data_IF_759153075274
#
_entry.id   IF_759153075274
#
_cell.length_a   1.000
_cell.length_b   1.000
_cell.length_c   1.000
_cell.angle_alpha   90.00
_cell.angle_beta   90.00
_cell.angle_gamma   90.00
#
_symmetry.space_group_name_H-M   'P 1'
#
loop_
_entity.id
_entity.type
_entity.pdbx_description
1 polymer ?
#
# COMPACT_ATOMS: atom_id res chain seq x y z
N UNK A 1 -6.75 -9.10 10.82
CA UNK A 1 -6.75 -7.41 10.97
C UNK A 1 -7.93 -7.31 11.90
N UNK A 2 -8.95 -7.21 12.04
CA UNK A 2 -10.15 -6.86 12.79
C UNK A 2 -10.15 -7.80 14.01
N UNK A 3 -9.99 -8.89 14.19
CA UNK A 3 -9.69 -9.42 15.05
C UNK A 3 -8.25 -9.42 16.31
N UNK A 4 -7.53 -8.95 15.39
CA UNK A 4 -6.36 -7.96 16.24
C UNK A 4 -6.33 -7.01 16.56
N UNK A 5 -6.66 -6.14 16.53
CA UNK A 5 -7.81 -4.70 16.74
C UNK A 5 -8.71 -4.70 17.94
N UNK A 6 -9.53 -5.61 17.88
CA UNK A 6 -10.06 -5.71 18.88
C UNK A 6 -9.66 -6.00 20.11
N UNK A 7 -8.79 -7.05 19.99
CA UNK A 7 -7.96 -7.72 21.26
C UNK A 7 -6.33 -6.58 21.55
N UNK A 8 -6.72 -5.58 21.13
CA UNK A 8 -5.39 -4.88 21.20
C UNK A 8 -3.76 -5.51 20.71
N UNK A 9 -3.54 -6.19 19.37
CA UNK A 9 -2.26 -6.73 19.15
C UNK A 9 -2.42 -6.10 17.75
N UNK A 10 -0.82 -5.73 17.96
CA UNK A 10 0.03 -3.95 16.94
C UNK A 10 -0.44 -5.38 15.69
N UNK A 11 -0.71 -4.44 14.49
CA UNK A 11 -0.50 -4.95 12.95
C UNK A 11 0.96 -4.70 12.35
N UNK A 12 1.67 -5.90 11.97
CA UNK A 12 3.27 -5.65 11.32
C UNK A 12 2.41 -5.98 9.48
N UNK A 13 2.29 -5.38 8.55
CA UNK A 13 2.52 -5.35 7.25
C UNK A 13 3.62 -5.77 6.43
N UNK A 14 3.53 -6.44 5.69
CA UNK A 14 5.01 -6.79 4.71
C UNK A 14 3.99 -6.63 3.39
N UNK A 15 4.65 -5.99 2.68
CA UNK A 15 3.74 -5.30 1.02
C UNK A 15 4.48 -5.86 -0.37
N UNK A 16 4.21 -6.21 -1.06
CA UNK A 16 4.49 -7.15 -2.49
C UNK A 16 3.11 -7.32 -3.49
N UNK A 17 2.29 -6.37 -3.52
CA UNK A 17 1.34 -6.41 -3.82
C UNK A 17 1.69 -5.92 -5.58
N UNK A 18 1.25 -6.49 -6.78
CA UNK A 18 1.04 -5.97 -8.45
C UNK A 18 0.03 -5.14 -8.55
N UNK A 19 -1.25 -5.48 -7.36
CA UNK A 19 -2.46 -5.16 -7.64
C UNK A 19 -3.89 -6.08 -7.41
N UNK A 20 -4.82 -6.21 -7.82
CA UNK A 20 -5.95 -7.20 -7.70
C UNK A 20 -6.14 -8.42 -8.81
N UNK A 21 -6.26 -9.19 -8.56
CA UNK A 21 -6.88 -10.24 -9.56
C UNK A 21 -7.59 -10.03 -10.80
N UNK A 22 -6.94 -9.96 -12.32
CA UNK A 22 -8.24 -9.51 -12.93
C UNK A 22 -8.95 -10.61 -13.48
N UNK A 23 -10.66 -10.27 -13.82
CA UNK A 23 -10.83 -11.52 -14.62
C UNK A 23 -12.79 -11.53 -14.59
N UNK A 24 -13.85 -11.64 -15.45
CA UNK A 24 -15.20 -11.70 -15.05
C UNK A 24 -15.27 -12.71 -13.90
N UNK A 25 -14.80 -13.72 -13.65
CA UNK A 25 -15.03 -14.12 -12.45
C UNK A 25 -14.77 -13.58 -10.81
N UNK A 26 -13.98 -12.56 -10.88
CA UNK A 26 -13.69 -11.92 -9.93
C UNK A 26 -14.89 -11.08 -9.91
N UNK A 27 -15.22 -10.51 -10.94
CA UNK A 27 -16.10 -9.21 -10.91
C UNK A 27 -17.31 -9.80 -10.31
N UNK A 28 -17.75 -10.30 -10.94
CA UNK A 28 -19.35 -11.22 -10.62
C UNK A 28 -18.78 -12.44 -9.62
N UNK A 29 -18.18 -12.25 -8.78
CA UNK A 29 -17.32 -13.11 -7.51
C UNK A 29 -17.48 -11.62 -6.63
N UNK A 30 -17.90 -10.75 -6.80
CA UNK A 30 -18.28 -9.62 -6.00
C UNK A 30 -16.66 -8.88 -5.23
N UNK A 31 -15.43 -8.76 -5.93
CA UNK A 31 -14.13 -8.77 -5.97
C UNK A 31 -14.65 -7.05 -5.39
N UNK A 32 -15.32 -6.20 -5.59
CA UNK A 32 -15.61 -5.02 -5.38
C UNK A 32 -15.91 -5.15 -3.58
N UNK A 33 -16.97 -5.72 -3.11
CA UNK A 33 -17.25 -5.79 -1.68
C UNK A 33 -15.89 -6.70 -0.99
N UNK A 34 -15.67 -7.40 -1.51
CA UNK A 34 -14.79 -8.75 -0.76
C UNK A 34 -13.41 -7.46 -0.38
N UNK A 35 -12.88 -6.84 -1.61
CA UNK A 35 -11.69 -5.65 -1.03
C UNK A 35 -12.24 -4.98 -0.48
N UNK A 36 -13.46 -4.45 -0.61
CA UNK A 36 -13.54 -3.21 0.47
C UNK A 36 -13.44 -3.78 2.06
N UNK A 37 -13.76 -5.04 2.07
CA UNK A 37 -13.93 -5.66 3.84
C UNK A 37 -11.92 -5.35 4.00
N UNK A 38 -10.72 -5.22 3.26
CA UNK A 38 -9.53 -5.18 3.73
C UNK A 38 -9.22 -3.67 3.87
N UNK A 39 -9.87 -2.94 3.00
CA UNK A 39 -9.51 -1.49 3.14
C UNK A 39 -10.53 -0.97 4.61
N UNK A 40 -11.76 -1.68 4.93
CA UNK A 40 -12.03 -1.26 5.76
C UNK A 40 -11.69 -1.89 7.34
N UNK A 41 -11.35 -2.72 7.49
CA UNK A 41 -10.09 -3.22 8.57
C UNK A 41 -9.46 -2.40 8.99
N UNK A 42 -8.70 -2.24 7.83
CA UNK A 42 -7.03 -1.24 7.97
C UNK A 42 -7.57 0.16 8.70
N UNK A 43 -8.94 0.76 7.83
CA UNK A 43 -9.03 2.03 8.27
C UNK A 43 -9.86 2.54 9.56
N UNK A 44 -10.54 1.14 10.04
CA UNK A 44 -11.10 1.21 11.42
C UNK A 44 -10.00 0.91 12.82
N UNK A 45 -8.88 0.17 12.28
CA UNK A 45 -7.74 -0.46 13.24
C UNK A 45 -7.40 1.10 13.86
N UNK A 46 -7.33 0.82 15.44
CA UNK A 46 -6.57 2.02 15.65
C UNK A 46 -5.67 1.80 16.76
N UNK A 47 -5.12 -0.19 16.68
CA UNK A 47 -3.96 -0.46 17.23
C UNK A 47 -2.82 0.13 16.41
N UNK A 48 -1.58 0.18 16.83
CA UNK A 48 -0.23 -0.01 16.06
C UNK A 48 0.01 -0.46 15.18
N UNK A 49 0.05 0.39 13.47
CA UNK A 49 0.39 0.00 12.33
C UNK A 49 1.62 0.35 11.82
N UNK A 50 2.31 -0.97 11.85
CA UNK A 50 3.46 -0.77 10.91
C UNK A 50 3.72 -1.56 9.59
N UNK A 51 4.08 -0.49 8.26
CA UNK A 51 4.03 -1.11 7.10
C UNK A 51 5.32 -1.18 6.64
N UNK A 52 5.95 -2.68 6.17
CA UNK A 52 7.07 -2.40 5.64
C UNK A 52 6.69 -2.92 3.94
N UNK A 53 7.48 -1.94 2.77
CA UNK A 53 7.17 -2.51 1.42
C UNK A 53 8.24 -3.00 1.24
N UNK A 54 8.20 -3.87 0.57
CA UNK A 54 9.48 -5.01 -0.05
C UNK A 54 9.90 -4.88 -1.17
N UNK A 55 8.82 -4.74 -2.64
CA UNK A 55 9.05 -4.64 -3.32
C UNK A 55 7.37 -3.60 -3.93
N UNK A 56 6.72 -4.47 -4.97
CA UNK A 56 5.62 -3.74 -5.27
C UNK A 56 4.30 -3.31 -4.40
N UNK A 57 3.86 -2.24 -4.80
CA UNK A 57 2.71 -1.77 -4.56
C UNK A 57 2.66 -0.35 -5.19
N UNK A 58 1.23 -1.40 -6.17
CA UNK A 58 0.25 -0.57 -7.18
C UNK A 58 -0.77 -0.11 -6.73
N UNK A 59 -1.42 0.98 -7.13
CA UNK A 59 -2.59 1.43 -7.70
C UNK A 59 -3.26 1.15 -5.99
N UNK A 60 -5.10 0.65 -6.38
CA UNK A 60 -6.01 0.65 -5.15
C UNK A 60 -4.95 -0.39 -3.72
N UNK A 61 -4.36 -1.59 -4.70
CA UNK A 61 -3.78 -2.54 -3.77
C UNK A 61 -2.82 -1.99 -2.52
N UNK A 62 -2.10 -0.71 -2.83
CA UNK A 62 -0.86 -0.17 -2.16
C UNK A 62 -1.72 0.66 -1.17
N UNK A 63 -3.04 0.88 -1.48
CA UNK A 63 -3.78 1.92 -0.61
C UNK A 63 -4.40 0.76 1.01
N UNK A 64 -5.13 -0.35 0.26
CA UNK A 64 -5.29 -1.41 0.81
C UNK A 64 -4.46 -2.26 1.97
N UNK A 65 -2.79 -2.16 1.69
CA UNK A 65 -1.95 -2.70 2.22
C UNK A 65 -2.05 -1.65 3.68
N UNK A 66 -2.68 -0.91 4.45
CA UNK A 66 -2.13 -0.16 5.55
C UNK A 66 -1.32 0.86 4.94
N UNK A 67 -1.70 1.39 4.24
CA UNK A 67 -0.89 2.55 3.50
C UNK A 67 -1.08 3.89 4.56
N UNK A 68 -0.48 4.53 4.74
CA UNK A 68 -0.55 6.22 5.62
C UNK A 68 -1.67 6.98 5.44
N UNK A 69 -2.41 6.76 4.18
CA UNK A 69 -3.62 7.07 3.84
C UNK A 69 -5.19 6.33 4.64
N UNK A 70 -4.48 5.20 5.22
CA UNK A 70 -5.29 5.09 6.34
C UNK A 70 -4.98 4.51 7.60
N UNK A 71 -4.55 5.79 8.06
CA UNK A 71 -3.78 6.14 9.43
C UNK A 71 -2.74 5.20 9.51
N UNK A 72 -2.03 4.71 8.61
CA UNK A 72 -0.05 4.06 9.22
C UNK A 72 0.05 4.65 9.97
N UNK A 73 0.67 4.20 10.74
CA UNK A 73 1.79 4.92 12.15
C UNK A 73 2.91 5.40 11.63
N UNK A 74 3.64 3.94 10.76
CA UNK A 74 4.80 3.80 10.51
C UNK A 74 5.05 3.21 9.25
N UNK A 75 5.24 3.95 8.25
CA UNK A 75 5.42 3.35 6.61
C UNK A 75 6.71 3.43 6.40
N UNK A 76 7.71 2.24 6.28
CA UNK A 76 8.92 1.91 5.95
C UNK A 76 8.76 1.62 4.25
N UNK A 77 10.02 1.47 3.51
CA UNK A 77 10.03 0.93 2.68
C UNK A 77 11.43 0.28 2.46
N UNK A 78 11.75 -0.67 1.87
CA UNK A 78 12.86 -0.90 1.04
C UNK A 78 13.47 -0.32 0.00
N UNK A 79 14.64 -0.25 -0.51
CA UNK A 79 15.52 0.47 -1.54
C UNK A 79 14.67 0.09 -3.21
N UNK A 80 14.52 -1.24 -2.86
CA UNK A 80 14.03 -2.22 -3.95
C UNK A 80 12.26 -1.88 -4.05
N UNK A 81 11.80 -1.26 -3.40
CA UNK A 81 10.28 -0.81 -3.42
C UNK A 81 10.06 -0.06 -4.73
N UNK A 82 9.00 -0.23 -5.54
CA UNK A 82 8.32 0.57 -6.58
C UNK A 82 6.85 0.97 -5.73
N UNK A 83 6.48 2.16 -5.84
CA UNK A 83 5.29 2.57 -4.79
C UNK A 83 4.51 3.56 -6.44
N UNK A 84 3.60 3.14 -7.19
CA UNK A 84 3.06 3.87 -8.48
C UNK A 84 1.69 3.60 -8.39
N UNK A 85 0.60 4.88 -9.17
CA UNK A 85 -0.23 3.98 -9.84
C UNK A 85 -0.66 2.69 -10.34
N UNK A 86 -0.09 2.53 -11.05
CA UNK A 86 -0.13 1.17 -11.73
C UNK A 86 1.32 0.66 -12.38
N UNK A 87 1.49 -0.17 -13.34
CA UNK A 87 2.62 -0.80 -13.70
C UNK A 87 2.88 0.15 -14.76
N UNK A 88 4.46 0.10 -14.49
CA UNK A 88 4.97 1.43 -15.70
C UNK A 88 4.55 1.12 -17.56
N UNK A 89 4.27 -0.35 -17.88
CA UNK A 89 3.75 -0.26 -18.84
C UNK A 89 2.38 0.08 -19.48
N UNK A 90 1.63 -0.04 -18.37
CA UNK A 90 0.52 0.15 -18.54
C UNK A 90 -0.08 1.85 -18.65
N UNK A 91 1.22 2.50 -17.30
CA UNK A 91 1.13 3.77 -17.09
C UNK A 91 1.38 4.60 -18.72
N UNK A 92 2.28 3.99 -19.85
CA UNK A 92 2.64 4.62 -20.29
C UNK A 92 2.13 4.76 -21.99
N UNK A 93 1.41 3.35 -22.13
CA UNK A 93 -0.03 3.20 -22.58
C UNK A 93 -0.82 4.29 -22.66
N UNK A 94 -1.12 4.60 -21.40
CA UNK A 94 -2.34 5.32 -21.37
C UNK A 94 -1.63 6.87 -21.50
N UNK A 95 -0.60 7.24 -20.67
CA UNK A 95 0.23 8.53 -21.23
C UNK A 95 0.28 8.44 -22.47
N UNK A 96 1.09 8.28 -23.26
CA UNK A 96 1.29 8.41 -24.45
C UNK A 96 0.79 7.50 -25.28
N UNK A 97 -0.76 7.59 -25.17
CA UNK A 97 -2.09 6.95 -26.38
C UNK A 97 -1.37 7.16 -27.32
N UNK A 98 -0.54 8.15 -28.30
CA UNK A 98 -0.63 8.08 -29.66
C UNK A 98 1.10 7.77 -30.26
N UNK A 99 1.67 7.54 -29.66
CA UNK A 99 2.97 6.33 -29.90
C UNK A 99 2.70 4.91 -29.29
N UNK A 100 1.67 4.87 -29.03
CA UNK A 100 0.65 2.92 -28.76
C UNK A 100 1.40 2.23 -29.56
N UNK A 101 1.32 2.72 -30.70
CA UNK A 101 2.35 1.48 -31.70
C UNK A 101 3.43 1.49 -32.38
N UNK A 102 4.14 2.09 -31.62
CA UNK A 102 5.69 2.45 -32.06
C UNK A 102 6.15 1.84 -30.89
N UNK A 103 6.39 0.33 -31.00
CA UNK A 103 7.45 -0.31 -29.64
C UNK A 103 8.35 0.08 -29.36
N UNK A 104 9.66 0.65 -30.42
CA UNK A 104 10.77 1.58 -29.79
C UNK A 104 10.47 2.44 -28.96
N UNK A 105 9.36 3.36 -29.18
CA UNK A 105 9.17 4.94 -28.24
C UNK A 105 8.24 4.25 -27.01
N UNK A 106 8.03 3.31 -27.01
CA UNK A 106 6.72 2.45 -25.63
C UNK A 106 7.71 2.36 -24.48
N UNK A 107 8.96 1.50 -25.47
CA UNK A 107 10.04 1.32 -24.59
C UNK A 107 10.97 1.65 -23.76
N UNK A 108 11.31 2.98 -24.86
CA UNK A 108 12.07 3.94 -23.85
C UNK A 108 11.19 4.92 -23.05
N UNK A 109 10.11 5.06 -23.22
CA UNK A 109 8.96 5.77 -22.12
C UNK A 109 8.69 4.80 -21.48
N UNK A 110 8.74 3.49 -21.36
CA UNK A 110 8.57 2.50 -20.12
C UNK A 110 9.82 2.69 -19.39
N UNK A 111 11.34 2.81 -19.77
CA UNK A 111 11.97 2.55 -19.14
C UNK A 111 12.40 3.96 -18.56
N UNK A 112 11.92 5.10 -19.07
CA UNK A 112 11.78 6.23 -18.88
C UNK A 112 11.20 6.70 -17.12
N UNK A 113 9.80 6.03 -17.58
CA UNK A 113 8.86 5.97 -16.46
C UNK A 113 9.44 5.57 -14.95
N UNK A 114 9.65 4.11 -15.46
CA UNK A 114 10.34 3.08 -14.68
C UNK A 114 11.74 4.09 -13.25
N UNK A 115 12.26 4.73 -14.07
CA UNK A 115 13.90 5.22 -13.56
C UNK A 115 12.79 6.30 -12.80
N UNK A 116 11.75 6.89 -13.17
CA UNK A 116 11.28 8.15 -12.43
C UNK A 116 10.37 7.85 -11.85
N UNK A 117 9.73 6.85 -11.91
CA UNK A 117 8.68 6.62 -10.62
C UNK A 117 8.28 5.49 -9.77
N UNK A 118 9.22 4.23 -10.38
CA UNK A 118 9.03 2.91 -9.81
C UNK A 118 10.20 3.20 -8.73
N UNK A 119 10.43 3.88 -7.67
CA UNK A 119 11.14 4.20 -6.79
C UNK A 119 10.55 4.62 -5.57
N UNK A 120 10.97 4.09 -4.64
CA UNK A 120 10.42 4.96 -3.31
C UNK A 120 9.83 5.93 -2.61
N UNK A 121 11.16 6.90 -3.75
CA UNK A 121 11.83 8.13 -3.03
C UNK A 121 10.38 9.46 -3.40
N UNK A 122 9.97 9.12 -4.32
CA UNK A 122 8.94 9.71 -4.82
C UNK A 122 7.98 10.00 -3.64
N UNK A 123 7.41 8.57 -2.94
CA UNK A 123 6.50 8.56 -2.35
C UNK A 123 7.13 9.45 -1.05
N UNK A 124 8.12 9.14 -0.86
CA UNK A 124 8.87 9.67 0.57
C UNK A 124 8.87 10.79 0.42
N UNK A 125 9.40 11.76 -0.65
CA UNK A 125 8.84 13.00 -0.82
C UNK A 125 7.96 14.17 -0.67
N UNK A 126 6.49 12.78 -0.75
CA UNK A 126 5.28 13.62 -0.28
C UNK A 126 4.82 13.06 1.32
N UNK A 127 5.71 12.42 2.03
CA UNK A 127 5.78 12.12 3.11
C UNK A 127 4.50 10.51 3.56
N UNK A 128 4.13 9.72 2.51
CA UNK A 128 3.90 8.96 2.86
C UNK A 128 4.84 7.81 3.23
N UNK A 129 5.99 7.56 2.67
CA UNK A 129 6.96 6.40 3.36
C UNK A 129 7.65 7.64 4.38
N UNK A 130 7.62 7.13 5.50
CA UNK A 130 8.50 7.93 6.76
C UNK A 130 10.11 7.63 6.86
N UNK A 131 10.84 6.20 6.08
CA UNK A 131 12.19 6.12 6.09
C UNK A 131 12.01 5.14 4.95
N UNK A 132 13.22 5.63 3.70
CA UNK A 132 13.76 3.91 3.17
C UNK A 132 15.06 3.41 3.59
N UNK A 133 14.47 2.25 4.32
CA UNK A 133 15.54 1.48 5.31
C UNK A 133 16.15 0.24 4.81
N UNK A 134 17.41 0.04 4.92
CA UNK A 134 18.17 -0.66 4.55
C UNK A 134 17.48 -2.76 5.05
N UNK A 135 17.17 -3.54 4.13
CA UNK A 135 16.56 -4.69 4.41
C UNK A 135 17.09 -5.25 5.82
N UNK A 136 18.18 -5.48 6.03
CA UNK A 136 18.60 -6.07 7.31
C UNK A 136 18.57 -5.33 8.90
N UNK A 137 17.76 -3.91 8.50
CA UNK A 137 18.05 -3.53 9.95
C UNK A 137 16.17 -3.21 10.27
N UNK A 138 15.17 -4.44 9.04
CA UNK A 138 13.85 -4.20 9.29
C UNK A 138 13.34 -4.13 10.49
N UNK A 139 13.92 -5.48 11.56
CA UNK A 139 13.66 -5.88 12.54
C UNK A 139 13.77 -5.01 13.55
N UNK A 140 15.16 -4.33 13.48
CA UNK A 140 15.27 -3.27 14.57
C UNK A 140 14.26 -1.97 14.51
N UNK A 141 14.15 -1.51 13.23
CA UNK A 141 13.26 -0.65 12.75
C UNK A 141 11.94 -0.53 13.32
N UNK A 142 11.07 -1.98 13.22
CA UNK A 142 10.12 -2.61 13.47
C UNK A 142 9.79 -2.75 15.38
N UNK A 143 10.70 -3.08 15.42
CA UNK A 143 10.79 -3.52 17.58
C UNK A 143 10.84 -1.87 18.14
N UNK A 144 11.67 -1.41 17.02
CA UNK A 144 11.32 0.28 17.54
C UNK A 144 10.31 0.87 17.87
N UNK A 145 9.87 0.90 16.28
CA UNK A 145 8.61 1.59 15.69
C UNK A 145 7.19 1.06 17.17
N UNK A 146 7.37 -0.09 17.19
CA UNK A 146 6.37 -0.70 18.22
C UNK A 146 6.27 -0.38 19.65
N UNK A 147 7.91 -0.29 19.83
CA UNK A 147 8.22 0.27 21.27
C UNK A 147 7.04 1.60 21.51
N UNK A 148 7.52 2.68 20.39
CA UNK A 148 6.93 4.43 21.03
C UNK A 148 5.71 4.20 20.10
N UNK A 149 4.75 3.07 19.66
CA UNK A 149 3.95 3.01 19.99
C UNK A 149 2.85 2.57 20.83
N UNK A 150 3.42 2.15 21.35
CA UNK A 150 2.69 0.93 22.84
C UNK A 150 1.54 1.90 23.84
N UNK A 151 2.01 3.71 23.47
CA UNK A 151 0.89 3.98 24.32
C UNK A 151 -0.10 5.02 23.14
N UNK A 152 0.23 4.28 21.98
CA UNK A 152 -0.86 4.72 20.90
C UNK A 152 -2.61 5.07 21.88
N UNK A 153 -3.28 6.02 21.54
CA UNK A 153 -4.61 6.19 21.70
C UNK A 153 -5.20 6.82 20.49
N UNK A 154 -6.38 5.95 20.18
CA UNK A 154 -7.25 7.00 18.71
C UNK A 154 -8.63 6.05 19.20
N UNK A 155 -9.35 7.21 19.24
CA UNK A 155 -10.80 6.89 19.38
C UNK A 155 -11.58 7.37 17.98
N UNK A 156 -12.28 6.14 17.38
CA UNK A 156 -13.09 6.37 16.15
C UNK A 156 -14.57 7.11 16.61
N UNK A 157 -15.48 8.19 16.01
CA UNK A 157 -16.61 8.18 15.91
C UNK A 157 -17.57 7.80 16.67
N UNK A 158 -18.11 8.25 17.53
CA UNK A 158 -19.60 7.08 18.25
C UNK A 158 -20.35 6.55 17.49
N UNK A 159 -20.70 4.83 17.16
CA UNK A 159 -21.81 4.31 16.79
C UNK A 159 -22.28 3.52 17.41
N UNK A 160 -23.09 2.60 17.43
CA UNK A 160 -23.79 1.65 18.02
C UNK A 160 -22.42 0.11 17.55
N UNK A 161 -22.59 -0.10 15.90
CA UNK A 161 -21.47 -0.60 15.14
C UNK A 161 -21.33 0.21 14.14
N UNK A 162 -20.33 -0.53 12.97
CA UNK A 162 -19.66 -0.24 11.97
C UNK A 162 -21.51 -0.86 10.79
N UNK A 163 -21.12 -0.63 9.74
CA UNK A 163 -21.78 -1.07 8.41
C UNK A 163 -20.85 -1.66 7.29
N UNK A 164 -19.50 -2.55 7.69
CA UNK A 164 -18.80 -2.88 6.91
C UNK A 164 -19.20 -3.72 5.89
N UNK A 165 -18.99 -4.00 4.62
CA UNK A 165 -19.38 -4.88 3.32
C UNK A 165 -19.38 -6.18 4.01
N UNK A 166 -20.66 -7.06 3.35
CA UNK A 166 -20.78 -8.17 3.95
C UNK A 166 -20.86 -8.91 2.49
#
# INVERSE_FOLDING_TARGET
VRFCDAFNIPLVTFEDVPGFLPGTKQEHGGIIKHGAKLLYAFAEATVPKITVITRKAYGGAYDVMASKHLRGDLNYAWPSAEIAVMGAKGAVEIIFRKDRDDPDKIAEKTKEYEDRFANPFVAASMGFIDEVIMPHSTRKRVALGLRKLRDKQLENPWKKHDNIPL
#
